data_IF_620960207155
#
_entry.id   IF_620960207155
#
_cell.length_a   1.000
_cell.length_b   1.000
_cell.length_c   1.000
_cell.angle_alpha   90.00
_cell.angle_beta   90.00
_cell.angle_gamma   90.00
#
_symmetry.space_group_name_H-M   'P 1'
#
loop_
_entity.id
_entity.type
_entity.pdbx_description
1 polymer ?
#
# COMPACT_ATOMS: atom_id res chain seq x y z
N UNK A 1 -8.84 4.66 -16.51
CA UNK A 1 -10.52 4.71 -16.35
C UNK A 1 -11.17 2.82 -15.90
N UNK A 2 -11.42 2.57 -16.67
CA UNK A 2 -12.12 0.98 -16.98
C UNK A 2 -12.25 0.38 -15.71
N UNK A 3 -11.01 0.28 -15.81
CA UNK A 3 -10.61 -0.57 -13.73
C UNK A 3 -11.42 -0.08 -12.88
N UNK A 4 -10.99 0.94 -12.33
CA UNK A 4 -11.55 1.81 -11.35
C UNK A 4 -12.87 2.30 -11.84
N UNK A 5 -13.36 1.88 -12.26
CA UNK A 5 -15.15 2.60 -12.84
C UNK A 5 -15.70 1.22 -12.86
N UNK A 6 -14.86 0.27 -12.97
CA UNK A 6 -15.42 -1.08 -12.64
C UNK A 6 -15.60 -1.60 -11.11
N UNK A 7 -14.68 -1.12 -10.83
CA UNK A 7 -14.78 -1.16 -9.25
C UNK A 7 -15.63 -0.27 -8.26
N UNK A 8 -15.84 0.88 -9.05
CA UNK A 8 -16.76 1.63 -8.37
C UNK A 8 -18.58 1.33 -8.76
N UNK A 9 -18.40 0.84 -9.74
CA UNK A 9 -19.83 0.22 -10.29
C UNK A 9 -20.51 -1.43 -9.43
N UNK A 10 -19.29 -1.88 -8.62
CA UNK A 10 -19.26 -2.94 -7.61
C UNK A 10 -19.55 -2.73 -6.29
N UNK A 11 -19.38 -1.31 -6.32
CA UNK A 11 -19.93 -0.58 -4.92
C UNK A 11 -18.94 -0.78 -4.30
N UNK A 12 -16.97 -0.16 -4.30
CA UNK A 12 -16.61 -0.47 -3.92
C UNK A 12 -16.30 1.57 -3.44
N UNK A 13 -15.78 1.70 -2.20
CA UNK A 13 -16.16 3.12 -1.74
C UNK A 13 -14.80 4.02 -1.42
N UNK A 14 -13.55 3.19 -2.20
CA UNK A 14 -12.32 3.89 -2.36
C UNK A 14 -11.82 3.24 -3.40
N UNK A 15 -11.42 4.35 -3.80
CA UNK A 15 -10.54 3.69 -5.36
C UNK A 15 -8.75 4.09 -5.56
N UNK A 16 -7.81 3.59 -6.13
CA UNK A 16 -6.75 4.05 -6.31
C UNK A 16 -6.15 3.97 -7.77
N UNK A 17 -5.50 5.59 -8.19
CA UNK A 17 -5.35 5.16 -9.43
C UNK A 17 -3.57 4.99 -9.76
N UNK A 18 -3.15 3.92 -9.79
CA UNK A 18 -1.93 3.65 -9.87
C UNK A 18 -1.16 4.38 -11.49
N UNK A 19 -0.52 5.24 -11.58
CA UNK A 19 -0.01 5.70 -12.85
C UNK A 19 1.40 6.14 -12.76
N UNK A 20 1.70 4.99 -11.55
CA UNK A 20 3.34 5.89 -11.25
C UNK A 20 4.47 5.31 -12.60
N UNK A 21 4.16 4.37 -13.16
CA UNK A 21 5.08 4.04 -14.16
C UNK A 21 4.86 4.71 -15.68
N UNK A 22 4.46 5.91 -15.51
CA UNK A 22 4.48 7.25 -16.47
C UNK A 22 5.42 8.30 -15.77
N UNK A 23 5.43 9.33 -16.90
CA UNK A 23 6.11 10.04 -16.39
C UNK A 23 5.06 11.20 -15.49
N UNK A 24 5.47 12.21 -14.76
CA UNK A 24 5.07 12.99 -13.75
C UNK A 24 3.78 13.71 -14.94
N UNK A 25 3.81 14.02 -15.90
CA UNK A 25 2.82 14.98 -16.36
C UNK A 25 1.77 14.17 -16.91
N UNK A 26 2.18 13.00 -17.21
CA UNK A 26 1.07 11.36 -17.48
C UNK A 26 0.27 10.96 -16.09
N UNK A 27 1.12 11.17 -15.15
CA UNK A 27 0.51 10.95 -14.01
C UNK A 27 -0.10 11.52 -13.58
N UNK A 28 -0.03 13.21 -13.47
CA UNK A 28 -0.90 13.87 -12.98
C UNK A 28 -2.09 14.10 -13.64
N UNK A 29 -2.29 13.99 -14.96
CA UNK A 29 -3.17 14.09 -16.27
C UNK A 29 -4.21 12.82 -15.45
N UNK A 30 -3.87 11.46 -15.76
CA UNK A 30 -4.52 10.47 -15.24
C UNK A 30 -4.86 10.36 -14.02
N UNK A 31 -4.09 10.37 -12.95
CA UNK A 31 -4.92 10.53 -11.66
C UNK A 31 -5.39 12.03 -11.16
N UNK A 32 -5.77 12.94 -12.07
CA UNK A 32 -6.53 14.00 -12.23
C UNK A 32 -8.16 13.56 -12.62
N UNK A 33 -7.81 12.77 -13.95
CA UNK A 33 -9.15 12.35 -14.42
C UNK A 33 -9.74 11.31 -14.00
N UNK A 34 -9.24 10.48 -12.74
CA UNK A 34 -9.72 10.05 -12.06
C UNK A 34 -10.58 10.80 -10.90
N UNK A 35 -9.51 11.55 -10.53
CA UNK A 35 -9.95 12.25 -9.46
C UNK A 35 -11.51 13.54 -9.59
N UNK A 36 -11.08 13.93 -10.75
CA UNK A 36 -12.73 14.78 -11.22
C UNK A 36 -13.68 13.99 -11.50
N UNK A 37 -13.78 12.46 -12.05
CA UNK A 37 -14.83 11.58 -12.39
C UNK A 37 -15.54 11.31 -10.52
N UNK A 38 -14.35 10.65 -9.60
CA UNK A 38 -15.07 10.12 -8.35
C UNK A 38 -15.04 10.98 -7.27
N UNK A 39 -14.49 12.32 -7.48
CA UNK A 39 -15.11 13.10 -6.28
C UNK A 39 -16.52 13.81 -6.27
N UNK A 40 -16.93 14.25 -6.89
CA UNK A 40 -18.67 14.40 -7.14
C UNK A 40 -19.50 13.43 -6.83
N UNK A 41 -19.29 11.79 -6.61
CA UNK A 41 -19.64 10.95 -6.54
C UNK A 41 -19.23 10.26 -4.98
N UNK A 42 -18.56 11.44 -3.87
CA UNK A 42 -17.91 10.85 -2.71
C UNK A 42 -17.37 10.31 -2.60
N UNK A 43 -16.48 9.58 -3.47
CA UNK A 43 -15.40 8.51 -3.28
C UNK A 43 -14.31 8.94 -3.57
N UNK A 44 -13.24 8.80 -2.64
CA UNK A 44 -12.23 9.31 -2.50
C UNK A 44 -11.08 8.11 -3.61
N UNK A 45 -9.67 8.94 -4.06
CA UNK A 45 -8.86 8.60 -4.77
C UNK A 45 -7.35 8.45 -4.06
N UNK A 46 -6.97 7.57 -3.83
CA UNK A 46 -5.66 6.89 -3.66
C UNK A 46 -4.74 7.17 -5.07
N UNK A 47 -3.42 7.59 -4.76
CA UNK A 47 -2.55 8.08 -6.17
C UNK A 47 -1.00 7.38 -5.89
N UNK A 48 -0.17 7.26 -6.83
CA UNK A 48 1.07 6.74 -6.14
C UNK A 48 2.22 7.64 -6.90
N UNK A 49 3.20 8.18 -6.37
CA UNK A 49 4.47 8.93 -6.88
C UNK A 49 5.78 8.17 -6.48
N UNK A 50 6.64 8.32 -7.36
CA UNK A 50 7.85 7.10 -7.26
C UNK A 50 7.25 5.59 -8.37
N UNK A 51 8.02 5.11 -8.15
CA UNK A 51 7.65 3.91 -8.34
C UNK A 51 7.79 2.43 -7.57
N UNK A 52 6.95 1.66 -6.59
CA UNK A 52 7.36 0.13 -5.67
C UNK A 52 7.51 -0.50 -6.37
N UNK A 53 6.93 -1.00 -7.66
CA UNK A 53 7.29 -2.41 -8.05
C UNK A 53 7.06 -3.36 -8.29
N UNK A 54 6.47 -4.22 -9.26
CA UNK A 54 5.90 -5.64 -8.42
C UNK A 54 7.03 -6.56 -8.14
N UNK A 55 6.88 -7.71 -7.47
CA UNK A 55 7.64 -9.00 -6.87
C UNK A 55 8.97 -9.05 -7.89
N UNK A 56 9.96 -8.95 -7.52
CA UNK A 56 11.18 -9.35 -7.79
C UNK A 56 12.02 -9.33 -6.90
N UNK A 57 13.90 -9.72 -7.16
CA UNK A 57 14.91 -10.17 -6.88
C UNK A 57 15.28 -8.31 -5.80
N UNK A 58 14.87 -8.35 -4.60
CA UNK A 58 14.86 -6.57 -3.66
C UNK A 58 15.88 -6.31 -4.47
N UNK A 59 17.25 -6.67 -4.18
CA UNK A 59 18.61 -6.29 -4.54
C UNK A 59 18.69 -5.34 -5.82
N UNK A 60 18.10 -6.05 -7.16
CA UNK A 60 17.68 -5.55 -8.20
C UNK A 60 16.93 -4.61 -8.18
N UNK A 61 15.46 -4.95 -7.75
CA UNK A 61 14.72 -3.39 -7.58
C UNK A 61 15.25 -2.39 -7.44
N UNK A 62 16.37 -2.45 -6.08
CA UNK A 62 16.74 -1.59 -5.22
C UNK A 62 17.77 -0.63 -5.98
N UNK A 63 18.67 -1.47 -7.19
CA UNK A 63 19.78 -0.53 -8.10
C UNK A 63 18.99 0.18 -8.75
N UNK A 64 17.75 0.41 -9.21
CA UNK A 64 17.00 1.09 -10.18
C UNK A 64 15.78 1.47 -9.76
N UNK A 65 15.48 2.25 -8.35
CA UNK A 65 14.46 2.34 -7.39
C UNK A 65 13.86 3.94 -7.71
N UNK A 66 12.99 4.14 -8.33
CA UNK A 66 12.72 5.61 -8.36
C UNK A 66 11.79 6.36 -6.61
N UNK A 67 12.76 6.72 -5.80
CA UNK A 67 12.17 7.17 -4.51
C UNK A 67 11.33 8.53 -5.05
N UNK A 68 10.01 8.53 -4.11
CA UNK A 68 9.68 9.81 -4.13
C UNK A 68 9.99 10.93 -4.12
N UNK A 69 9.95 11.80 -5.41
CA UNK A 69 10.33 13.27 -4.65
C UNK A 69 9.70 14.09 -3.77
N UNK A 70 10.10 14.36 -2.40
CA UNK A 70 8.95 15.70 -1.73
C UNK A 70 9.24 16.51 -2.30
N UNK A 71 9.91 17.23 -3.49
CA UNK A 71 9.37 18.33 -4.33
C UNK A 71 8.08 18.16 -4.95
N UNK A 72 8.46 17.13 -5.54
CA UNK A 72 7.11 16.73 -6.47
C UNK A 72 6.00 16.78 -5.96
N UNK A 73 6.11 16.17 -4.84
CA UNK A 73 4.50 15.82 -4.36
C UNK A 73 3.61 16.49 -3.74
N UNK A 74 4.24 17.74 -3.35
CA UNK A 74 2.90 18.69 -2.96
C UNK A 74 2.62 19.29 -4.45
N UNK A 75 3.48 19.25 -5.62
CA UNK A 75 2.92 19.91 -7.21
C UNK A 75 1.81 18.63 -7.07
N UNK A 76 1.79 17.83 -7.27
CA UNK A 76 1.42 16.59 -7.24
C UNK A 76 0.21 16.58 -6.73
N UNK A 77 0.14 16.13 -5.45
CA UNK A 77 -0.76 16.02 -4.37
C UNK A 77 -2.45 17.57 -4.65
N UNK A 78 -1.34 18.75 -5.23
CA UNK A 78 -2.14 19.93 -5.63
C UNK A 78 -2.78 19.93 -6.99
N UNK A 79 -2.00 19.32 -8.12
CA UNK A 79 -2.45 19.29 -9.12
C UNK A 79 -3.60 18.30 -9.10
N UNK A 80 -3.53 17.01 -9.12
CA UNK A 80 -4.42 15.70 -8.64
C UNK A 80 -5.35 16.15 -7.54
N UNK A 81 -5.66 16.55 -6.95
CA UNK A 81 -6.16 16.39 -5.78
C UNK A 81 -6.54 15.31 -5.14
N UNK A 82 -5.83 14.30 -5.43
CA UNK A 82 -5.95 12.88 -4.73
C UNK A 82 -6.14 12.91 -3.42
N UNK A 83 -6.56 11.88 -2.70
CA UNK A 83 -6.90 11.89 -1.22
C UNK A 83 -5.80 11.30 -0.03
N UNK A 84 -5.43 10.52 -0.92
CA UNK A 84 -4.01 9.95 -0.19
C UNK A 84 -3.27 9.73 -1.22
N UNK A 85 -1.71 9.36 -0.76
CA UNK A 85 -0.88 9.59 -1.51
C UNK A 85 0.01 8.41 -1.23
N UNK A 86 0.53 7.25 -1.86
CA UNK A 86 1.61 6.09 -1.90
C UNK A 86 2.71 6.80 -2.20
N UNK A 87 3.75 6.03 -0.98
CA UNK A 87 5.23 6.50 -2.01
C UNK A 87 6.22 5.38 -1.61
N UNK A 88 7.37 5.81 -2.74
CA UNK A 88 8.17 5.39 -2.73
C UNK A 88 9.46 5.43 -1.95
N UNK A 89 9.67 4.72 -0.91
CA UNK A 89 10.65 5.07 -0.40
C UNK A 89 11.70 3.69 -0.05
N UNK A 90 11.95 2.69 -1.00
CA UNK A 90 12.61 1.32 -1.00
C UNK A 90 12.01 0.36 -0.38
N UNK A 91 10.88 0.37 -0.42
CA UNK A 91 9.81 -0.49 -0.44
C UNK A 91 9.41 -1.38 -1.64
N UNK A 92 9.24 -2.49 -1.66
CA UNK A 92 8.61 -3.22 -2.92
C UNK A 92 7.39 -4.49 -2.28
N UNK A 93 6.85 -4.57 -3.10
CA UNK A 93 5.97 -5.83 -3.50
C UNK A 93 6.49 -7.15 -3.00
N UNK A 94 5.72 -8.32 -2.57
CA UNK A 94 6.33 -9.80 -2.75
C UNK A 94 6.58 -10.12 -1.87
N UNK A 95 7.85 -11.04 -1.72
CA UNK A 95 8.60 -11.12 -0.85
C UNK A 95 10.21 -11.04 -0.78
N UNK A 96 10.52 -10.15 0.15
CA UNK A 96 11.74 -9.75 0.26
C UNK A 96 13.07 -10.62 0.43
N UNK A 97 14.24 -10.48 -0.44
CA UNK A 97 15.45 -11.45 -0.94
C UNK A 97 16.53 -10.74 0.01
N UNK A 98 16.03 -9.69 0.63
CA UNK A 98 17.30 -9.41 1.62
C UNK A 98 16.94 -8.06 2.67
N UNK A 99 17.21 -7.67 3.33
CA UNK A 99 16.96 -6.75 4.45
C UNK A 99 15.84 -5.23 3.69
N UNK A 100 14.75 -4.73 3.81
CA UNK A 100 14.66 -4.16 3.21
C UNK A 100 15.50 -2.66 3.79
N UNK A 101 15.86 -1.62 3.00
CA UNK A 101 16.04 -0.65 3.18
C UNK A 101 15.24 0.52 3.30
N UNK A 102 15.36 1.27 3.74
CA UNK A 102 13.72 1.90 4.01
C UNK A 102 14.19 3.85 4.19
N UNK A 103 14.41 4.53 3.21
CA UNK A 103 14.17 5.83 3.32
C UNK A 103 13.32 6.48 4.46
N UNK A 104 13.44 6.59 5.37
CA UNK A 104 12.04 7.40 5.98
C UNK A 104 12.55 8.78 6.12
N UNK A 105 13.72 9.92 5.37
CA UNK A 105 14.01 11.17 5.66
C UNK A 105 12.78 11.63 4.33
N UNK A 106 12.12 10.39 3.30
CA UNK A 106 11.66 10.96 1.99
C UNK A 106 10.27 10.79 2.97
N UNK A 107 9.67 9.68 3.61
CA UNK A 107 8.36 10.07 4.47
C UNK A 107 8.31 11.21 5.24
N UNK A 108 9.18 11.72 5.69
CA UNK A 108 8.86 13.38 6.79
C UNK A 108 9.42 14.39 6.03
N UNK A 109 10.16 14.50 5.05
CA UNK A 109 10.04 15.51 3.90
C UNK A 109 8.42 15.34 3.37
N UNK A 110 7.50 14.33 2.52
CA UNK A 110 7.02 14.35 2.23
C UNK A 110 5.66 14.54 2.96
N UNK A 111 5.84 14.08 3.79
CA UNK A 111 4.86 15.18 5.06
C UNK A 111 4.40 16.20 5.39
N UNK A 112 5.64 16.94 5.21
CA UNK A 112 5.79 18.02 5.66
C UNK A 112 5.17 18.85 4.54
N UNK A 113 5.80 18.33 2.88
CA UNK A 113 5.24 19.38 1.89
C UNK A 113 3.55 19.09 1.53
N UNK A 114 3.12 17.71 1.99
CA UNK A 114 1.64 17.53 1.69
C UNK A 114 0.74 17.59 2.94
N UNK A 115 -0.81 17.89 2.53
CA UNK A 115 -1.35 17.59 3.94
C UNK A 115 -2.45 16.37 3.56
N UNK A 116 -2.33 15.21 2.67
CA UNK A 116 -3.16 14.00 2.65
C UNK A 116 -2.50 12.90 3.10
N UNK A 117 -3.18 12.05 3.45
CA UNK A 117 -2.90 10.94 3.86
C UNK A 117 -1.54 10.12 3.42
N UNK A 118 -0.32 9.50 3.91
CA UNK A 118 0.87 9.04 3.18
C UNK A 118 0.24 7.33 3.28
N UNK A 119 0.43 6.74 2.19
CA UNK A 119 0.37 5.55 2.31
C UNK A 119 1.60 4.35 1.83
N UNK A 120 1.82 3.17 2.80
CA UNK A 120 2.77 1.97 2.64
C UNK A 120 2.58 0.83 2.14
N UNK A 121 3.06 0.88 0.80
CA UNK A 121 2.94 0.02 -0.30
C UNK A 121 3.90 -1.25 -0.08
N UNK A 122 3.40 -2.54 -0.18
CA UNK A 122 4.73 -3.65 0.13
C UNK A 122 5.21 -4.14 1.37
N UNK A 123 4.35 -3.68 2.48
CA UNK A 123 4.41 -3.56 3.77
C UNK A 123 4.95 -5.12 3.94
N UNK A 124 5.16 -6.11 3.72
CA UNK A 124 4.80 -7.66 4.30
C UNK A 124 6.85 -8.13 4.24
N UNK A 125 6.62 -8.18 5.12
CA UNK A 125 8.40 -8.27 5.64
C UNK A 125 9.16 -6.84 6.00
N UNK A 126 8.61 -6.05 5.73
CA UNK A 126 8.79 -4.84 6.72
C UNK A 126 9.11 -5.17 8.38
N UNK A 127 10.04 -4.88 8.93
CA UNK A 127 10.34 -5.04 10.44
C UNK A 127 9.34 -3.90 11.01
N UNK A 128 8.86 -4.84 12.40
CA UNK A 128 8.27 -4.43 12.98
C UNK A 128 8.31 -2.98 13.72
N UNK A 129 9.70 -3.10 13.81
CA UNK A 129 10.18 -1.38 14.19
C UNK A 129 9.97 -0.40 13.02
N UNK A 130 10.63 -1.26 12.10
CA UNK A 130 10.22 0.17 10.65
C UNK A 130 8.84 0.47 10.47
N UNK A 131 8.00 -0.33 10.43
CA UNK A 131 6.18 0.02 10.29
C UNK A 131 5.72 0.96 11.69
N UNK A 132 6.67 0.61 12.80
CA UNK A 132 5.98 2.07 13.70
C UNK A 132 7.24 3.21 13.24
N UNK A 133 7.98 2.90 13.04
CA UNK A 133 8.75 4.11 12.61
C UNK A 133 8.10 5.04 11.08
N UNK A 134 7.76 4.09 9.91
CA UNK A 134 6.85 5.04 9.40
C UNK A 134 5.78 5.55 9.39
N UNK A 135 4.79 4.82 10.49
CA UNK A 135 4.12 5.25 11.45
C UNK A 135 3.92 6.77 12.04
N UNK A 136 4.91 6.68 12.90
CA UNK A 136 5.47 7.75 13.64
C UNK A 136 5.63 8.91 12.94
N UNK A 137 5.80 8.88 11.19
CA UNK A 137 6.17 9.90 10.42
C UNK A 137 5.42 10.34 9.68
N UNK A 138 3.88 9.51 9.73
CA UNK A 138 3.04 10.42 9.09
C UNK A 138 2.32 9.28 7.82
N UNK A 139 2.85 8.19 7.73
CA UNK A 139 2.17 6.84 7.12
C UNK A 139 1.24 6.54 7.73
N UNK A 140 -0.35 6.49 6.83
CA UNK A 140 -1.56 6.78 7.59
C UNK A 140 -2.24 4.75 7.11
N UNK A 141 -1.92 4.38 5.90
CA UNK A 141 -2.48 3.49 5.30
C UNK A 141 -1.09 2.56 5.01
N UNK A 142 -1.30 0.73 5.44
CA UNK A 142 -0.50 0.28 4.90
C UNK A 142 -0.89 -1.04 4.51
N UNK A 143 -0.32 -1.81 3.52
CA UNK A 143 -0.72 -2.40 2.46
C UNK A 143 -0.52 -4.06 2.77
N UNK A 144 -0.57 -4.42 3.41
CA UNK A 144 -0.20 -6.17 3.20
C UNK A 144 -0.74 -7.33 2.81
N UNK A 145 -0.55 -8.14 2.21
CA UNK A 145 -0.72 -9.18 1.55
C UNK A 145 0.14 -10.34 1.61
N UNK A 146 0.94 -10.16 0.87
CA UNK A 146 2.32 -11.64 0.78
C UNK A 146 2.09 -12.65 2.35
N UNK A 147 2.19 -11.75 3.37
CA UNK A 147 2.00 -12.69 5.03
C UNK A 147 0.78 -12.93 5.08
N UNK A 148 -0.21 -12.61 4.54
CA UNK A 148 -1.30 -13.12 4.51
C UNK A 148 -1.46 -14.18 3.87
N UNK A 149 -1.07 -14.58 2.59
CA UNK A 149 -1.23 -15.66 1.84
C UNK A 149 -0.01 -16.39 2.72
N UNK A 150 1.11 -16.17 3.27
CA UNK A 150 1.71 -17.24 3.58
C UNK A 150 1.38 -17.68 4.55
N UNK A 151 0.55 -17.23 5.88
CA UNK A 151 -0.40 -17.76 6.80
C UNK A 151 -1.42 -18.75 6.31
N UNK A 152 -1.52 -18.27 5.41
CA UNK A 152 -2.75 -19.35 4.96
C UNK A 152 -2.04 -20.57 4.03
N UNK A 153 -0.74 -20.93 3.28
CA UNK A 153 -0.40 -21.46 3.08
C UNK A 153 0.24 -22.44 3.82
N UNK A 154 0.69 -21.78 5.07
CA UNK A 154 1.29 -22.52 6.33
C UNK A 154 -0.11 -23.22 6.33
N UNK A 155 -0.74 -22.78 6.80
CA UNK A 155 -2.03 -23.14 7.70
C UNK A 155 -2.65 -24.55 6.50
N UNK A 156 -2.81 -24.65 4.88
CA UNK A 156 -2.88 -25.39 4.03
C UNK A 156 -1.97 -26.85 4.43
N UNK A 157 -0.77 -26.55 4.42
CA UNK A 157 0.74 -27.34 4.24
C UNK A 157 0.27 -27.89 5.64
N UNK A 158 -0.17 -27.46 6.87
CA UNK A 158 -0.35 -28.54 8.64
C UNK A 158 -1.90 -29.12 8.18
N UNK A 159 -2.85 -28.75 7.31
CA UNK A 159 -4.39 -29.59 7.29
C UNK A 159 -4.21 -29.79 6.12
N UNK A 160 -3.55 -30.26 4.78
CA UNK A 160 -3.64 -30.65 3.54
C UNK A 160 -4.34 -32.36 3.73
N UNK A 161 -3.91 -33.42 4.75
CA UNK A 161 -4.81 -34.33 4.64
C UNK A 161 -6.12 -34.66 5.54
N UNK A 162 -6.63 -33.54 6.12
CA UNK A 162 -8.06 -32.93 6.30
C UNK A 162 -9.04 -32.84 6.00
N UNK A 163 -10.63 -33.30 6.11
CA UNK A 163 -11.93 -32.90 5.16
C UNK A 163 -11.80 -31.53 5.06
N UNK A 164 -11.95 -30.68 3.21
CA UNK A 164 -12.07 -29.41 3.21
C UNK A 164 -12.78 -28.13 3.84
N UNK A 165 -13.66 -29.11 4.68
CA UNK A 165 -14.28 -27.58 5.73
C UNK A 165 -13.26 -27.66 7.18
N UNK A 166 -12.51 -28.68 7.42
CA UNK A 166 -11.79 -28.26 8.16
C UNK A 166 -10.42 -26.93 7.98
N UNK A 167 -9.80 -28.05 6.64
CA UNK A 167 -8.95 -26.99 6.28
C UNK A 167 -9.61 -25.78 5.70
N UNK A 168 -10.35 -25.55 5.32
CA UNK A 168 -11.18 -23.72 5.11
C UNK A 168 -11.07 -23.49 6.20
N UNK A 169 -11.24 -23.70 7.58
CA UNK A 169 -11.65 -23.12 9.17
C UNK A 169 -10.19 -22.42 9.30
N UNK A 170 -9.26 -24.04 9.60
CA UNK A 170 -7.86 -23.07 9.69
C UNK A 170 -7.31 -22.35 9.36
N UNK A 171 -6.83 -22.40 7.67
CA UNK A 171 -6.81 -21.46 6.97
C UNK A 171 -7.05 -20.30 6.66
N UNK A 172 -8.73 -19.87 7.42
CA UNK A 172 -9.19 -18.45 7.77
C UNK A 172 -8.85 -18.00 8.85
N UNK A 173 -9.09 -18.88 9.68
CA UNK A 173 -8.40 -18.53 11.33
C UNK A 173 -6.80 -18.18 11.31
N UNK A 174 -6.07 -18.84 10.38
CA UNK A 174 -4.24 -18.39 10.34
C UNK A 174 -4.44 -16.81 9.48
N UNK A 175 -4.82 -16.81 8.46
CA UNK A 175 -5.23 -15.50 8.11
C UNK A 175 -5.66 -14.62 9.04
N UNK A 176 -6.84 -14.77 9.93
CA UNK A 176 -7.57 -13.56 10.72
C UNK A 176 -6.61 -13.59 11.71
N UNK A 177 -5.75 -14.35 12.06
CA UNK A 177 -4.48 -14.34 13.48
C UNK A 177 -3.57 -13.33 12.55
N UNK A 178 -2.89 -13.77 11.60
CA UNK A 178 -2.55 -12.82 11.01
C UNK A 178 -2.75 -11.28 10.99
N UNK A 179 -4.25 -11.02 10.62
CA UNK A 179 -4.28 -9.73 10.10
C UNK A 179 -4.68 -8.93 11.69
N UNK A 180 -4.92 -9.59 12.94
CA UNK A 180 -5.16 -9.36 14.48
C UNK A 180 -3.83 -8.49 14.68
N UNK A 181 -2.39 -9.41 14.37
CA UNK A 181 -1.65 -9.43 14.64
C UNK A 181 -1.12 -7.90 14.94
N UNK A 182 -1.46 -7.38 12.89
CA UNK A 182 -1.10 -6.04 12.09
C UNK A 182 -1.77 -4.98 12.64
N UNK A 183 -3.31 -5.53 12.98
CA UNK A 183 -3.96 -4.28 13.19
C UNK A 183 -3.97 -3.97 14.85
N UNK A 184 -2.99 -4.47 15.93
CA UNK A 184 -2.45 -3.82 16.86
C UNK A 184 -0.83 -3.62 16.54
N UNK A 185 0.28 -3.82 16.04
CA UNK A 185 1.03 -3.32 15.10
C UNK A 185 1.12 -1.96 14.70
N UNK A 186 -0.23 -2.09 13.95
CA UNK A 186 -0.38 -0.52 13.21
C UNK A 186 -1.09 0.38 14.21
N UNK A 187 -1.66 -0.16 15.71
CA UNK A 187 -2.11 0.98 16.61
C UNK A 187 -3.28 0.87 16.23
N UNK A 188 -4.27 0.37 15.50
CA UNK A 188 -5.79 0.77 15.11
C UNK A 188 -6.49 -0.26 15.74
N UNK A 189 -6.30 -0.95 17.00
CA UNK A 189 -7.54 -1.50 17.64
C UNK A 189 -7.64 -1.00 18.70
N UNK A 190 -9.11 -0.98 18.90
CA UNK A 190 -10.10 -0.02 19.92
C UNK A 190 -10.67 1.43 18.95
N UNK A 191 -10.02 1.41 17.74
CA UNK A 191 -10.23 3.06 17.33
C UNK A 191 -11.40 2.71 16.32
N UNK A 192 -12.46 1.78 16.28
CA UNK A 192 -13.75 2.28 15.54
C UNK A 192 -14.71 3.01 16.52
N UNK A 193 -15.69 3.32 15.58
CA UNK A 193 -16.80 4.47 16.31
C UNK A 193 -17.96 3.75 16.55
#
# INVERSE_FOLDING_TARGET
MEIIHNAWTHGMNSLMRDASAFDFEENIRLTKEAVDFFHPLGIPVEAELGHVGNETVYEEALAGYHYTDPDQAAEFVERTGCDSLAVAIGNQHGVYTSEPQLNFEVVKRVRDAVSVPLVLHGASGISDADIKTAISLGIAKINIHTELCQAAMVAVKENQDQPFLHLEREVRKAVKERALEKIKLFGSDGKAE
#
